data_IF_316641715796
#
_entry.id   IF_316641715796
#
_cell.length_a   1.000
_cell.length_b   1.000
_cell.length_c   1.000
_cell.angle_alpha   90.00
_cell.angle_beta   90.00
_cell.angle_gamma   90.00
#
_symmetry.space_group_name_H-M   'P 1'
#
loop_
_entity.id
_entity.type
_entity.pdbx_description
1 polymer ?
#
# COMPACT_ATOMS: atom_id res chain seq x y z
N UNK A 1 -53.49 23.24 35.94
CA UNK A 1 -53.27 24.90 36.32
C UNK A 1 -51.97 24.95 35.64
N UNK A 2 -52.06 25.76 34.81
CA UNK A 2 -52.57 26.27 33.44
C UNK A 2 -51.69 25.76 31.99
N UNK A 3 -51.63 25.26 30.90
CA UNK A 3 -51.95 26.46 29.49
C UNK A 3 -51.16 27.01 28.83
N UNK A 4 -50.91 25.75 27.83
CA UNK A 4 -51.21 26.26 26.22
C UNK A 4 -50.68 27.81 25.87
N UNK A 5 -49.73 27.40 24.53
CA UNK A 5 -50.40 28.04 23.63
C UNK A 5 -49.55 27.85 22.12
N UNK A 6 -49.87 27.06 21.11
CA UNK A 6 -49.72 26.89 20.32
C UNK A 6 -49.73 28.36 19.08
N UNK A 7 -48.68 27.92 17.85
CA UNK A 7 -48.57 29.43 17.21
C UNK A 7 -48.17 28.29 15.58
N UNK A 8 -49.16 28.34 15.08
CA UNK A 8 -48.67 28.11 13.90
C UNK A 8 -48.02 28.57 12.55
N UNK A 9 -47.66 28.54 11.93
CA UNK A 9 -47.01 28.59 10.04
C UNK A 9 -48.06 28.76 9.38
N UNK A 10 -47.65 30.05 8.41
CA UNK A 10 -49.12 30.06 7.36
C UNK A 10 -47.66 29.91 6.14
N UNK A 11 -48.18 28.97 5.31
CA UNK A 11 -48.78 28.79 4.00
C UNK A 11 -48.24 30.11 3.27
N UNK A 12 -46.97 30.20 1.89
CA UNK A 12 -47.91 31.09 0.99
C UNK A 12 -46.68 30.19 -0.04
N UNK A 13 -47.08 29.85 -1.18
CA UNK A 13 -48.18 30.78 -2.01
C UNK A 13 -47.40 30.70 -3.72
N UNK A 14 -47.19 29.91 -4.33
CA UNK A 14 -46.97 30.07 -5.83
C UNK A 14 -47.61 31.13 -6.98
N UNK A 15 -46.51 31.92 -7.43
CA UNK A 15 -46.37 33.10 -8.35
C UNK A 15 -46.25 32.71 -9.57
N UNK A 16 -45.91 32.33 -10.62
CA UNK A 16 -45.64 32.54 -11.88
C UNK A 16 -45.12 33.89 -12.30
N UNK A 17 -44.76 33.93 -12.98
CA UNK A 17 -44.45 35.47 -13.93
C UNK A 17 -43.31 34.70 -14.93
N UNK A 18 -44.20 34.68 -16.45
CA UNK A 18 -43.77 34.56 -17.43
C UNK A 18 -43.42 36.23 -17.88
N UNK A 19 -42.47 36.88 -18.76
CA UNK A 19 -42.24 37.53 -19.50
C UNK A 19 -41.22 37.45 -20.91
N UNK A 20 -41.75 37.16 -22.04
CA UNK A 20 -41.22 37.05 -23.16
C UNK A 20 -40.58 38.33 -23.45
N UNK A 21 -39.35 38.60 -24.40
CA UNK A 21 -38.79 39.38 -25.43
C UNK A 21 -37.76 39.41 -25.40
N UNK A 22 -36.96 38.90 -26.79
CA UNK A 22 -36.70 39.29 -27.93
C UNK A 22 -35.41 40.57 -28.21
N UNK A 23 -34.78 39.58 -28.72
CA UNK A 23 -33.80 39.65 -30.30
C UNK A 23 -32.78 41.15 -29.88
N UNK A 24 -31.47 40.70 -30.14
CA UNK A 24 -30.28 41.48 -31.01
C UNK A 24 -29.16 40.16 -31.12
N UNK A 25 -28.48 40.48 -31.95
CA UNK A 25 -27.71 39.40 -31.84
C UNK A 25 -25.85 40.33 -32.15
N UNK A 26 -24.76 39.56 -31.30
CA UNK A 26 -23.60 39.67 -31.04
C UNK A 26 -22.91 39.27 -31.50
N UNK A 27 -22.35 38.69 -32.93
CA UNK A 27 -20.92 38.09 -32.77
C UNK A 27 -20.12 37.71 -31.98
N UNK A 28 -20.08 37.09 -30.22
CA UNK A 28 -18.90 36.91 -29.60
C UNK A 28 -18.26 36.28 -29.80
N UNK A 29 -17.17 36.86 -29.86
CA UNK A 29 -15.62 35.50 -30.10
C UNK A 29 -15.97 34.71 -28.82
N UNK A 30 -16.15 33.37 -29.24
CA UNK A 30 -15.67 31.91 -28.54
C UNK A 30 -13.71 32.40 -27.99
N UNK A 31 -13.94 33.14 -27.03
CA UNK A 31 -12.40 33.10 -26.48
C UNK A 31 -12.77 31.91 -25.76
N UNK A 32 -11.90 30.94 -26.17
CA UNK A 32 -11.84 29.68 -25.41
C UNK A 32 -11.31 29.92 -23.96
N UNK A 33 -12.13 30.10 -23.12
CA UNK A 33 -11.82 30.02 -21.44
C UNK A 33 -10.98 29.16 -21.45
N UNK A 34 -9.99 28.26 -21.19
CA UNK A 34 -9.58 27.64 -20.26
C UNK A 34 -9.86 27.14 -18.99
N UNK A 35 -10.65 26.15 -19.15
CA UNK A 35 -11.07 26.31 -17.43
C UNK A 35 -10.17 26.18 -16.62
N UNK A 36 -9.68 26.39 -15.03
CA UNK A 36 -8.44 26.92 -14.56
C UNK A 36 -8.44 25.72 -13.97
N UNK A 37 -6.71 24.76 -14.22
CA UNK A 37 -6.19 24.12 -13.69
C UNK A 37 -7.14 23.34 -12.58
N UNK A 38 -8.44 22.18 -11.95
CA UNK A 38 -8.54 21.45 -10.89
C UNK A 38 -9.98 22.03 -10.68
N UNK A 39 -10.92 21.35 -10.97
CA UNK A 39 -11.88 21.04 -10.71
C UNK A 39 -13.09 20.07 -11.34
N UNK A 40 -12.75 19.54 -12.42
CA UNK A 40 -13.87 18.78 -13.14
C UNK A 40 -13.53 16.87 -13.11
N UNK A 41 -14.94 16.51 -12.67
CA UNK A 41 -14.91 14.65 -12.41
C UNK A 41 -13.74 14.36 -14.06
N UNK A 42 -12.95 13.01 -13.37
CA UNK A 42 -12.28 12.79 -14.79
C UNK A 42 -12.76 11.25 -14.88
N UNK A 43 -12.98 10.90 -15.99
CA UNK A 43 -12.90 9.76 -16.18
C UNK A 43 -11.38 8.58 -16.02
N UNK A 44 -11.82 7.49 -15.33
CA UNK A 44 -10.54 6.91 -15.29
C UNK A 44 -9.88 6.34 -16.59
N UNK A 45 -10.74 6.27 -17.78
CA UNK A 45 -10.39 6.06 -19.10
C UNK A 45 -9.78 7.42 -19.60
N UNK A 46 -9.90 8.61 -19.19
CA UNK A 46 -9.75 9.72 -19.60
C UNK A 46 -7.80 10.04 -19.31
N UNK A 47 -7.45 10.56 -20.49
CA UNK A 47 -5.35 10.89 -20.37
C UNK A 47 -5.35 11.25 -18.90
N UNK A 48 -4.88 11.40 -18.24
CA UNK A 48 -3.94 12.08 -17.12
C UNK A 48 -3.69 13.14 -17.21
N UNK A 49 -4.46 14.38 -16.83
CA UNK A 49 -3.42 16.04 -16.20
C UNK A 49 -2.62 16.04 -15.86
N UNK A 50 -1.45 16.54 -16.27
CA UNK A 50 0.05 17.06 -16.47
C UNK A 50 0.05 18.24 -15.32
N UNK A 51 -1.00 18.94 -15.68
CA UNK A 51 -0.56 20.28 -15.20
C UNK A 51 -0.63 20.49 -13.65
N UNK A 52 -0.29 20.14 -12.56
CA UNK A 52 -0.40 20.32 -11.15
C UNK A 52 -0.86 21.86 -10.40
N UNK A 53 -2.10 22.10 -10.05
CA UNK A 53 -2.37 22.93 -9.46
C UNK A 53 -1.77 23.06 -8.06
N UNK A 54 -1.02 24.31 -7.57
CA UNK A 54 -0.04 24.51 -5.93
C UNK A 54 -0.59 24.39 -5.03
N UNK A 55 -2.25 24.43 -4.99
CA UNK A 55 -3.87 24.47 -4.41
C UNK A 55 -4.10 23.64 -3.78
N UNK A 56 -3.79 22.61 -4.92
CA UNK A 56 -4.27 20.97 -4.31
C UNK A 56 -3.33 20.03 -3.25
N UNK A 57 -4.51 19.84 -2.42
CA UNK A 57 -3.58 19.02 -1.58
C UNK A 57 -3.98 17.63 -0.84
N UNK A 58 -2.92 16.72 -0.69
CA UNK A 58 -3.03 15.51 -0.80
C UNK A 58 -3.00 14.89 1.04
N UNK A 59 -3.38 14.00 1.68
CA UNK A 59 -2.96 13.41 2.47
C UNK A 59 -2.59 11.79 2.28
N UNK A 60 -1.32 11.85 2.67
CA UNK A 60 -0.49 10.39 2.36
C UNK A 60 -0.24 10.00 3.24
N UNK A 61 -0.29 8.57 3.38
CA UNK A 61 -0.16 7.63 4.55
C UNK A 61 1.28 6.83 4.07
N UNK A 62 1.88 7.69 4.11
CA UNK A 62 3.78 7.09 3.82
C UNK A 62 4.68 7.18 4.99
N UNK A 63 5.26 7.20 5.79
CA UNK A 63 5.67 7.72 6.88
C UNK A 63 7.50 7.65 6.35
N UNK A 64 7.61 6.52 5.91
CA UNK A 64 9.21 6.22 4.81
C UNK A 64 9.74 7.41 3.67
N UNK A 65 8.45 7.68 3.05
CA UNK A 65 8.36 8.59 1.69
C UNK A 65 8.83 9.84 2.31
N UNK A 66 8.02 10.31 3.20
CA UNK A 66 7.59 11.46 4.24
C UNK A 66 9.31 11.82 4.38
N UNK A 67 9.81 10.93 5.79
CA UNK A 67 11.34 10.89 5.83
C UNK A 67 12.41 10.98 5.19
N UNK A 68 12.09 9.84 3.92
CA UNK A 68 13.19 10.04 2.74
C UNK A 68 13.01 11.77 1.82
N UNK A 69 12.30 11.88 2.15
CA UNK A 69 11.79 13.41 1.03
C UNK A 69 12.65 14.65 2.31
N UNK A 70 12.10 14.54 3.43
CA UNK A 70 12.86 15.56 4.91
C UNK A 70 14.17 15.34 4.26
N UNK A 71 14.85 13.91 4.63
CA UNK A 71 16.41 13.91 4.86
C UNK A 71 17.40 14.09 3.63
N UNK A 72 16.67 13.73 2.53
CA UNK A 72 17.35 13.98 0.99
C UNK A 72 17.22 15.33 0.73
N UNK A 73 16.40 16.55 1.75
CA UNK A 73 15.56 18.04 1.01
C UNK A 73 14.71 18.03 0.04
N UNK A 74 14.17 16.99 -0.20
CA UNK A 74 13.17 17.44 -1.67
C UNK A 74 11.85 17.26 -1.18
N UNK A 75 11.50 17.45 0.28
CA UNK A 75 9.83 17.64 0.73
C UNK A 75 9.29 19.04 -0.38
N UNK A 76 10.00 19.85 0.72
CA UNK A 76 9.72 21.42 0.08
C UNK A 76 9.45 21.85 -1.75
N UNK A 77 9.68 20.67 -2.31
CA UNK A 77 9.70 20.68 -3.90
C UNK A 77 8.19 19.90 -4.48
N UNK A 78 8.02 19.40 -3.78
CA UNK A 78 6.58 18.76 -3.85
C UNK A 78 5.23 19.97 -4.86
N UNK A 79 4.76 19.55 -5.95
CA UNK A 79 4.38 20.87 -6.53
C UNK A 79 3.18 20.94 -6.42
N UNK A 80 2.61 20.61 -4.77
CA UNK A 80 1.06 20.32 -4.58
C UNK A 80 1.34 20.83 -3.17
N UNK A 81 0.18 20.68 -2.62
CA UNK A 81 0.41 20.66 -0.41
C UNK A 81 0.18 19.29 -0.07
N UNK A 82 0.98 18.94 0.60
CA UNK A 82 0.25 17.78 2.12
C UNK A 82 -0.37 18.07 3.12
N UNK A 83 -1.68 17.90 3.08
CA UNK A 83 -2.45 18.37 4.50
C UNK A 83 -2.09 17.57 5.41
N UNK A 84 -1.61 16.19 5.84
CA UNK A 84 -1.48 15.60 6.70
C UNK A 84 -0.56 14.17 5.90
N UNK A 85 0.39 13.78 6.79
CA UNK A 85 0.74 12.43 6.81
C UNK A 85 0.82 11.35 8.21
N UNK A 86 -0.45 10.51 8.13
CA UNK A 86 -0.77 9.64 8.84
C UNK A 86 -0.02 8.87 8.73
N UNK A 87 0.08 7.84 9.46
CA UNK A 87 1.14 6.73 9.85
C UNK A 87 0.34 5.16 9.66
N UNK A 88 -0.48 4.99 8.80
CA UNK A 88 -0.62 4.07 8.56
C UNK A 88 -0.36 2.94 7.80
N UNK A 89 0.09 1.78 8.70
CA UNK A 89 1.04 1.38 7.99
C UNK A 89 0.46 -0.13 7.75
N UNK A 90 -0.92 -0.76 8.32
CA UNK A 90 -0.98 -2.30 8.42
C UNK A 90 -2.42 -1.39 7.07
N UNK A 91 -2.33 -2.80 6.37
CA UNK A 91 -3.24 -2.84 4.89
C UNK A 91 -5.06 -2.67 5.65
N UNK A 92 -5.02 -3.12 6.75
CA UNK A 92 -6.99 -3.24 7.20
C UNK A 92 -6.82 -1.50 7.63
N UNK A 93 -5.76 -1.12 8.15
CA UNK A 93 -5.80 0.26 9.07
C UNK A 93 -5.83 1.06 7.74
N UNK A 94 -5.36 1.19 6.61
CA UNK A 94 -5.30 1.57 5.31
C UNK A 94 -6.55 1.85 4.85
N UNK A 95 -6.94 0.75 4.52
CA UNK A 95 -8.35 0.29 3.85
C UNK A 95 -9.57 1.27 4.81
N UNK A 96 -9.59 1.18 5.77
CA UNK A 96 -10.70 2.27 6.63
C UNK A 96 -10.19 3.67 7.00
N UNK A 97 -9.03 3.54 6.94
CA UNK A 97 -8.76 5.10 5.86
C UNK A 97 -9.22 5.97 4.70
N UNK A 98 -8.79 4.91 3.77
CA UNK A 98 -9.66 5.21 2.33
C UNK A 98 -11.68 5.06 2.56
N UNK A 99 -11.80 4.44 3.47
CA UNK A 99 -13.83 4.09 3.55
C UNK A 99 -14.03 5.53 4.33
N UNK A 100 -13.04 6.26 5.42
CA UNK A 100 -13.30 7.09 6.23
C UNK A 100 -12.85 8.82 5.61
N UNK A 101 -12.33 8.42 4.20
CA UNK A 101 -11.89 9.72 2.86
C UNK A 101 -10.57 10.75 4.30
N UNK A 102 -10.44 9.67 4.47
CA UNK A 102 -9.21 10.17 6.09
C UNK A 102 -7.64 10.68 4.60
N UNK A 103 -7.79 9.44 4.10
CA UNK A 103 -6.19 9.50 3.02
C UNK A 103 -6.45 9.49 1.74
N UNK A 104 -5.84 10.13 0.89
CA UNK A 104 -5.74 10.12 -0.37
C UNK A 104 -4.73 8.96 -1.38
N UNK A 105 -3.56 9.30 -0.80
CA UNK A 105 -2.39 7.98 -1.03
C UNK A 105 -1.64 7.50 -0.30
N UNK A 106 -1.76 6.14 -0.25
CA UNK A 106 -0.48 5.27 0.74
C UNK A 106 -0.04 4.02 0.15
N UNK A 107 1.14 3.46 0.58
CA UNK A 107 1.78 2.47 0.26
C UNK A 107 1.89 1.19 0.77
N UNK A 108 1.36 0.23 0.22
CA UNK A 108 1.67 -1.70 1.09
C UNK A 108 2.21 -2.26 0.38
N UNK A 109 2.03 -3.20 0.53
CA UNK A 109 2.21 -4.85 -0.46
C UNK A 109 1.09 -4.74 -1.05
N UNK A 110 1.26 -5.45 -2.32
CA UNK A 110 0.21 -6.46 -3.06
C UNK A 110 -1.08 -6.57 -2.23
N UNK A 111 -1.38 -7.10 -1.56
CA UNK A 111 -2.28 -7.50 -0.78
C UNK A 111 -3.99 -6.81 -0.42
N UNK A 112 -3.66 -5.61 0.45
CA UNK A 112 -4.19 -4.76 0.79
C UNK A 112 -5.59 -4.55 -0.68
N UNK A 113 -4.39 -4.07 -1.82
CA UNK A 113 -6.03 -4.15 -2.94
C UNK A 113 -6.90 -4.85 -3.30
N UNK A 114 -6.10 -5.60 -2.89
CA UNK A 114 -7.30 -7.39 -2.89
C UNK A 114 -8.58 -7.33 -2.02
N UNK A 115 -7.75 -7.09 -0.64
CA UNK A 115 -9.25 -7.39 0.31
C UNK A 115 -9.43 -5.70 0.38
N UNK A 116 -9.35 -4.69 0.02
CA UNK A 116 -9.95 -3.80 -0.43
C UNK A 116 -11.13 -3.71 -1.22
N UNK A 117 -10.62 -4.89 -2.48
CA UNK A 117 -12.06 -4.93 -3.49
C UNK A 117 -13.07 -6.04 -2.58
N UNK A 118 -12.45 -6.90 -2.48
CA UNK A 118 -13.05 -7.73 -2.00
C UNK A 118 -14.15 -7.48 -0.95
N UNK A 119 -13.58 -6.19 -0.35
CA UNK A 119 -14.67 -5.80 1.09
C UNK A 119 -15.62 -4.48 0.38
N UNK A 120 -15.38 -4.47 -0.84
CA UNK A 120 -16.17 -3.08 -1.71
C UNK A 120 -15.26 -2.00 -1.87
N UNK A 121 -14.22 -1.64 -1.13
CA UNK A 121 -13.58 -0.38 -1.16
C UNK A 121 -13.24 -0.11 -2.55
N UNK A 122 -13.40 0.68 -3.38
CA UNK A 122 -12.93 1.12 -4.72
C UNK A 122 -11.22 1.41 -4.76
N UNK A 123 -10.44 1.41 -4.78
CA UNK A 123 -9.22 1.74 -5.17
C UNK A 123 -8.44 1.01 -6.06
N UNK A 124 -7.48 2.16 -6.75
CA UNK A 124 -6.51 1.75 -7.40
C UNK A 124 -4.96 2.00 -7.16
N UNK A 125 -4.16 0.41 -8.16
CA UNK A 125 -2.59 0.41 -7.66
C UNK A 125 -2.19 1.80 -8.96
N UNK A 126 -1.60 2.88 -8.15
CA UNK A 126 -1.22 3.59 -9.69
C UNK A 126 0.27 4.19 -9.17
N UNK A 127 1.09 3.33 -9.08
CA UNK A 127 2.43 3.10 -9.17
C UNK A 127 3.13 1.85 -8.55
N UNK A 128 4.25 1.44 -8.76
CA UNK A 128 4.69 -0.06 -8.66
C UNK A 128 6.33 -0.40 -8.54
N UNK A 129 6.74 -0.77 -7.14
CA UNK A 129 8.41 -1.30 -7.02
C UNK A 129 8.24 -2.48 -6.88
N UNK A 130 9.24 -2.98 -7.68
CA UNK A 130 9.45 -4.91 -7.38
C UNK A 130 10.68 -4.74 -6.94
N UNK A 131 10.67 -5.81 -6.11
CA UNK A 131 12.08 -6.83 -5.33
C UNK A 131 11.89 -7.97 -5.71
N UNK A 132 13.25 -8.53 -6.14
CA UNK A 132 13.63 -10.11 -6.45
C UNK A 132 14.88 -10.59 -5.46
N UNK A 133 14.57 -9.86 -4.25
CA UNK A 133 15.34 -10.91 -2.39
C UNK A 133 14.32 -11.12 -1.78
N UNK A 134 13.88 -12.32 -1.49
CA UNK A 134 13.99 -12.38 -0.31
C UNK A 134 14.18 -11.88 1.23
N UNK A 135 12.83 -10.91 1.70
CA UNK A 135 13.32 -10.68 2.94
C UNK A 135 12.84 -11.52 4.22
N UNK A 136 11.85 -12.27 4.00
CA UNK A 136 11.27 -13.27 5.13
C UNK A 136 12.11 -14.43 5.13
N UNK A 137 12.16 -15.08 6.39
CA UNK A 137 12.56 -16.28 6.19
C UNK A 137 11.48 -16.91 7.54
N UNK A 138 11.13 -18.38 7.22
CA UNK A 138 10.54 -19.22 8.44
C UNK A 138 11.42 -19.63 9.68
N UNK A 139 11.07 -18.97 10.82
CA UNK A 139 11.54 -19.46 12.19
C UNK A 139 10.24 -20.68 12.89
N UNK A 140 11.62 -21.55 13.52
CA UNK A 140 11.23 -22.88 13.95
C UNK A 140 10.56 -22.54 15.65
N UNK A 141 9.17 -23.10 16.21
CA UNK A 141 9.45 -23.13 17.84
C UNK A 141 10.84 -23.89 18.47
N UNK A 142 11.19 -23.40 19.68
CA UNK A 142 12.19 -24.00 20.63
C UNK A 142 12.11 -25.12 20.51
N UNK A 143 12.81 -26.39 20.50
CA UNK A 143 12.66 -27.51 20.60
C UNK A 143 12.25 -28.22 19.46
N UNK A 144 11.67 -27.92 18.23
CA UNK A 144 10.86 -27.70 17.19
C UNK A 144 12.22 -28.98 16.57
N UNK A 145 11.16 -30.22 15.72
CA UNK A 145 12.06 -31.27 14.78
C UNK A 145 12.39 -30.68 13.27
N UNK A 146 11.22 -29.16 13.14
CA UNK A 146 11.29 -29.19 11.56
C UNK A 146 12.36 -28.09 11.02
N UNK A 147 13.08 -28.78 10.21
CA UNK A 147 14.44 -28.54 9.60
C UNK A 147 13.79 -27.73 7.82
N UNK A 148 13.08 -27.97 7.38
CA UNK A 148 12.75 -27.95 6.04
C UNK A 148 11.13 -27.42 5.62
N UNK A 149 10.45 -26.45 4.94
CA UNK A 149 9.52 -26.21 4.48
C UNK A 149 8.72 -27.92 4.05
N UNK A 150 9.13 -29.06 3.58
CA UNK A 150 8.72 -30.52 3.57
C UNK A 150 8.26 -30.58 4.44
N UNK A 151 8.36 -30.52 5.38
CA UNK A 151 7.70 -30.87 6.73
C UNK A 151 6.88 -30.08 7.72
N UNK A 152 6.47 -29.21 7.13
CA UNK A 152 5.15 -28.48 7.42
C UNK A 152 3.59 -28.92 7.34
N UNK A 153 3.58 -29.99 7.27
CA UNK A 153 2.17 -31.06 6.75
C UNK A 153 2.25 -31.22 8.43
N UNK A 154 0.84 -30.91 8.84
CA UNK A 154 0.41 -31.52 10.21
C UNK A 154 0.77 -30.50 11.75
N UNK A 155 1.71 -28.96 10.88
CA UNK A 155 2.36 -28.13 11.72
C UNK A 155 0.81 -26.92 12.22
N UNK A 156 1.25 -26.37 13.07
CA UNK A 156 1.07 -24.71 13.34
C UNK A 156 1.74 -24.04 12.84
N UNK A 157 1.22 -23.11 11.65
CA UNK A 157 1.65 -22.06 11.42
C UNK A 157 1.14 -21.14 11.46
N UNK A 158 2.10 -19.63 11.94
CA UNK A 158 1.51 -18.27 12.27
C UNK A 158 1.09 -18.16 11.07
N UNK A 159 -0.40 -17.38 10.69
CA UNK A 159 -0.53 -16.76 9.87
C UNK A 159 -1.63 -15.56 9.36
N UNK A 160 -1.10 -14.57 8.92
CA UNK A 160 -1.44 -13.15 8.76
C UNK A 160 -2.41 -13.26 7.46
N UNK A 161 -3.30 -13.08 7.77
CA UNK A 161 -4.34 -13.19 6.42
C UNK A 161 -4.13 -11.61 5.39
N UNK A 162 -3.74 -10.58 6.05
CA UNK A 162 -3.79 -9.29 5.76
C UNK A 162 -2.64 -8.92 4.89
N UNK A 163 -1.11 -9.16 5.34
CA UNK A 163 0.15 -9.13 5.86
C UNK A 163 0.70 -9.83 5.08
N UNK A 164 1.98 -9.54 4.49
CA UNK A 164 3.01 -9.99 3.01
C UNK A 164 3.31 -11.60 3.70
N UNK A 165 3.75 -11.64 5.07
CA UNK A 165 3.86 -13.02 5.77
C UNK A 165 2.80 -13.84 5.58
N UNK A 166 1.49 -13.74 5.28
CA UNK A 166 0.57 -15.10 5.28
C UNK A 166 0.69 -15.24 3.83
N UNK A 167 0.97 -14.36 2.71
CA UNK A 167 1.01 -14.51 1.83
C UNK A 167 2.70 -15.85 1.11
N UNK A 168 3.90 -14.99 2.47
CA UNK A 168 5.03 -15.67 2.16
C UNK A 168 4.60 -17.51 2.34
N UNK A 169 4.01 -17.69 3.88
CA UNK A 169 3.29 -18.72 3.93
C UNK A 169 2.96 -19.93 2.93
N UNK A 170 1.63 -19.82 2.34
CA UNK A 170 1.07 -19.98 1.23
C UNK A 170 1.49 -20.00 -0.40
N UNK A 171 2.45 -19.61 -0.45
CA UNK A 171 3.25 -19.39 -1.43
C UNK A 171 4.28 -20.40 -1.47
N UNK A 172 4.97 -20.50 -0.15
CA UNK A 172 5.76 -21.68 0.48
C UNK A 172 5.02 -23.21 0.66
N UNK A 173 3.84 -23.29 0.65
CA UNK A 173 3.26 -24.24 1.06
C UNK A 173 2.99 -24.99 -0.32
N UNK A 174 2.40 -23.88 -1.35
CA UNK A 174 2.08 -24.18 -2.40
C UNK A 174 3.55 -25.05 -3.38
N UNK A 175 4.73 -24.46 -2.49
CA UNK A 175 5.77 -24.42 -3.36
C UNK A 175 6.27 -26.15 -3.18
N UNK A 176 5.97 -26.53 -1.98
CA UNK A 176 6.65 -28.09 -1.02
C UNK A 176 5.25 -28.63 -1.33
N UNK A 177 4.28 -28.30 -2.43
CA UNK A 177 2.76 -29.14 -2.36
C UNK A 177 2.01 -29.62 -1.36
N UNK A 178 2.43 -28.65 -0.31
CA UNK A 178 1.82 -28.96 0.52
C UNK A 178 -0.01 -28.53 0.82
N UNK A 179 -1.24 -29.31 0.74
CA UNK A 179 -2.35 -28.63 0.30
C UNK A 179 -2.53 -28.06 1.77
N UNK A 180 -3.01 -26.77 2.11
CA UNK A 180 -3.54 -25.60 2.67
C UNK A 180 -4.52 -26.65 3.81
N UNK A 181 -5.47 -27.13 3.33
CA UNK A 181 -6.20 -28.45 4.54
C UNK A 181 -5.36 -29.57 5.44
N UNK A 182 -3.73 -29.81 5.31
CA UNK A 182 -2.58 -30.21 5.68
C UNK A 182 -1.71 -29.52 7.21
N UNK A 183 -2.18 -28.27 6.91
CA UNK A 183 -1.63 -27.54 8.36
C UNK A 183 -2.43 -26.74 9.11
N UNK A 184 -2.08 -26.49 9.81
CA UNK A 184 -3.21 -26.10 10.82
C UNK A 184 -2.52 -23.87 10.68
N UNK A 185 -3.43 -23.61 9.99
CA UNK A 185 -3.03 -22.13 10.20
C UNK A 185 -3.78 -21.26 11.20
N UNK A 186 -2.88 -20.70 12.25
CA UNK A 186 -3.36 -19.58 13.25
C UNK A 186 -3.33 -18.67 13.48
N UNK A 187 -4.20 -18.22 12.83
CA UNK A 187 -4.72 -16.48 12.44
C UNK A 187 -4.42 -15.88 13.73
N UNK A 188 -3.15 -14.57 12.88
CA UNK A 188 -2.90 -13.54 14.23
C UNK A 188 -2.34 -12.56 13.08
N UNK A 189 -2.05 -11.13 13.88
CA UNK A 189 -0.90 -10.55 12.79
C UNK A 189 0.09 -10.74 13.15
N UNK A 190 1.29 -10.15 11.95
CA UNK A 190 2.36 -10.32 12.13
C UNK A 190 3.14 -9.56 13.52
N UNK A 191 2.95 -9.10 13.99
CA UNK A 191 3.85 -8.93 15.18
C UNK A 191 3.56 -9.22 16.41
N UNK A 192 2.29 -10.53 16.29
CA UNK A 192 2.11 -11.78 17.48
C UNK A 192 3.18 -12.85 16.78
N UNK A 193 3.75 -12.88 16.24
CA UNK A 193 4.59 -14.08 15.57
C UNK A 193 5.45 -14.30 16.09
N UNK A 194 6.77 -13.62 16.79
CA UNK A 194 7.26 -13.83 17.25
C UNK A 194 6.99 -14.46 19.06
N UNK A 195 6.55 -13.51 19.73
CA UNK A 195 5.82 -13.95 20.63
C UNK A 195 4.90 -15.29 20.86
N UNK A 196 4.36 -15.97 19.72
CA UNK A 196 4.06 -16.87 19.30
C UNK A 196 4.74 -17.92 19.49
N UNK A 197 5.80 -17.78 18.21
CA UNK A 197 6.77 -19.00 18.73
C UNK A 197 7.55 -19.32 19.41
N UNK A 198 7.77 -18.32 20.11
CA UNK A 198 8.21 -17.99 21.43
C UNK A 198 7.84 -18.89 22.83
N UNK A 199 6.51 -18.62 22.90
CA UNK A 199 5.59 -19.64 23.74
C UNK A 199 5.20 -20.71 23.25
N UNK A 200 5.67 -21.31 22.40
CA UNK A 200 5.11 -22.21 21.13
C UNK A 200 3.84 -22.25 21.07
N UNK A 201 3.40 -21.44 20.99
CA UNK A 201 1.64 -21.42 20.16
C UNK A 201 1.38 -21.93 18.76
N UNK A 202 2.54 -21.81 18.17
CA UNK A 202 2.99 -21.95 16.91
C UNK A 202 4.28 -23.05 16.56
N UNK A 203 4.48 -23.61 15.69
CA UNK A 203 5.50 -24.70 15.45
C UNK A 203 6.19 -23.78 14.73
N UNK A 204 6.14 -22.93 13.13
CA UNK A 204 6.51 -22.36 12.74
C UNK A 204 6.13 -20.78 12.78
N UNK A 205 6.89 -19.53 12.64
CA UNK A 205 6.52 -18.47 12.09
C UNK A 205 7.13 -18.17 10.85
N UNK A 206 6.56 -16.89 10.08
CA UNK A 206 7.42 -16.12 9.43
C UNK A 206 8.25 -14.93 9.82
N UNK A 207 9.18 -14.72 9.82
CA UNK A 207 10.00 -13.65 10.67
C UNK A 207 11.03 -12.68 9.49
N UNK A 208 11.00 -11.47 10.01
CA UNK A 208 12.26 -10.94 9.08
C UNK A 208 13.23 -10.15 9.97
N UNK A 209 14.12 -9.47 9.44
CA UNK A 209 15.32 -8.51 10.40
C UNK A 209 14.75 -7.73 10.92
N UNK A 210 15.32 -7.25 12.44
CA UNK A 210 15.91 -7.69 13.07
C UNK A 210 15.95 -9.02 13.93
N UNK A 211 14.10 -9.04 13.80
CA UNK A 211 13.50 -10.35 14.56
C UNK A 211 14.45 -11.58 14.12
N UNK A 212 14.38 -11.92 12.92
CA UNK A 212 15.33 -13.43 12.65
C UNK A 212 16.67 -13.51 13.59
N UNK A 213 17.33 -12.56 13.45
CA UNK A 213 18.68 -12.22 14.17
C UNK A 213 18.45 -12.66 15.49
N UNK A 214 17.66 -11.84 15.94
CA UNK A 214 17.63 -11.67 17.81
C UNK A 214 16.92 -13.01 18.15
N UNK A 215 16.02 -13.86 17.41
CA UNK A 215 15.00 -14.93 17.99
C UNK A 215 16.21 -16.25 17.68
N UNK A 216 16.94 -16.22 16.30
CA UNK A 216 18.00 -17.36 16.66
C UNK A 216 18.98 -17.10 17.59
N UNK A 217 19.65 -16.09 18.57
CA UNK A 217 20.46 -15.36 19.36
C UNK A 217 19.85 -15.85 20.68
N UNK A 218 17.95 -15.94 21.19
CA UNK A 218 17.69 -16.18 22.32
C UNK A 218 17.46 -17.61 22.11
N UNK A 219 17.01 -17.91 21.44
CA UNK A 219 16.59 -19.36 21.51
C UNK A 219 16.97 -20.89 20.61
N UNK A 220 18.22 -20.45 19.55
CA UNK A 220 19.26 -20.85 18.76
C UNK A 220 19.45 -22.26 19.63
N UNK A 221 20.11 -21.98 20.82
CA UNK A 221 20.50 -22.44 21.79
C UNK A 221 19.48 -23.40 22.39
N UNK A 222 17.80 -23.58 22.19
CA UNK A 222 16.74 -24.42 22.74
C UNK A 222 16.05 -25.22 21.46
N UNK A 223 17.09 -24.91 20.69
CA UNK A 223 16.50 -25.76 18.89
C UNK A 223 15.82 -24.92 18.00
N UNK A 224 15.63 -23.59 18.38
CA UNK A 224 14.95 -22.80 17.44
C UNK A 224 15.67 -22.89 16.36
N UNK A 225 15.69 -22.86 14.74
CA UNK A 225 16.19 -23.00 14.19
C UNK A 225 15.23 -21.86 12.65
N UNK A 226 16.03 -21.48 11.76
CA UNK A 226 16.00 -21.05 10.33
C UNK A 226 15.79 -21.58 9.41
N UNK A 227 14.67 -21.35 8.69
CA UNK A 227 14.06 -22.36 7.57
C UNK A 227 14.22 -20.69 6.22
N UNK A 228 15.50 -21.10 5.51
CA UNK A 228 15.63 -20.19 4.55
C UNK A 228 14.43 -20.99 3.58
N UNK A 229 14.10 -19.63 2.58
CA UNK A 229 13.03 -19.88 1.42
C UNK A 229 13.27 -18.86 0.60
N UNK A 230 13.02 -19.24 -0.73
CA UNK A 230 13.00 -18.35 -1.97
C UNK A 230 11.91 -17.61 -2.46
N UNK A 231 11.12 -18.07 -1.24
CA UNK A 231 9.76 -16.95 -1.56
C UNK A 231 10.06 -15.22 -1.06
N UNK A 232 9.93 -14.51 -2.28
CA UNK A 232 9.32 -13.34 -2.64
C UNK A 232 8.64 -12.12 -2.10
N UNK A 233 8.23 -11.56 -1.45
CA UNK A 233 6.84 -10.65 -1.44
C UNK A 233 7.37 -9.90 -2.51
N UNK A 234 7.07 -9.60 -3.80
CA UNK A 234 7.57 -9.06 -4.90
C UNK A 234 7.79 -7.45 -5.19
N UNK A 235 6.20 -7.46 -4.67
CA UNK A 235 5.16 -5.64 -5.03
C UNK A 235 5.17 -4.99 -3.76
N UNK A 236 5.90 -3.95 -3.57
CA UNK A 236 5.49 -2.61 -3.33
C UNK A 236 4.83 -1.38 -4.24
N UNK A 237 3.31 -0.93 -3.43
CA UNK A 237 2.88 -0.33 -4.58
C UNK A 237 2.14 0.73 -3.66
N UNK A 238 1.68 1.89 -4.61
CA UNK A 238 1.14 3.68 -4.27
C UNK A 238 -0.46 2.94 -4.75
N UNK A 239 -1.21 2.86 -4.18
CA UNK A 239 -2.44 3.24 -4.73
C UNK A 239 -3.82 4.29 -3.85
N UNK A 240 -4.86 4.33 -4.49
CA UNK A 240 -5.56 5.65 -4.07
C UNK A 240 -6.88 5.10 -4.19
N UNK A 241 -7.71 5.87 -3.33
CA UNK A 241 -9.40 5.23 -3.88
C UNK A 241 -10.07 5.91 -5.01
N UNK A 242 -10.77 5.51 -6.06
CA UNK A 242 -11.30 5.77 -7.11
C UNK A 242 -11.64 7.53 -7.22
N UNK A 243 -12.58 7.47 -6.37
CA UNK A 243 -13.28 8.90 -5.89
C UNK A 243 -11.77 10.35 -6.51
N UNK A 244 -10.79 9.92 -5.40
CA UNK A 244 -9.79 10.62 -5.41
C UNK A 244 -9.18 11.17 -6.88
N UNK A 245 -8.96 9.58 -7.88
CA UNK A 245 -8.75 9.39 -9.00
C UNK A 245 -9.29 10.13 -9.78
N UNK A 246 -10.60 10.20 -9.59
CA UNK A 246 -11.84 10.73 -10.73
C UNK A 246 -12.05 12.98 -10.16
N UNK A 247 -10.88 13.29 -9.38
CA UNK A 247 -10.96 14.42 -8.89
C UNK A 247 -9.49 14.24 -10.09
N UNK A 248 -9.48 15.46 -11.25
CA UNK A 248 -9.00 15.86 -11.87
C UNK A 248 -7.39 16.62 -11.55
N UNK A 249 -7.46 17.63 -10.49
CA UNK A 249 -6.42 17.92 -9.57
C UNK A 249 -5.88 17.19 -8.83
N UNK A 250 -6.43 16.11 -7.94
CA UNK A 250 -5.80 14.86 -7.04
C UNK A 250 -4.94 14.37 -8.05
N UNK A 251 -5.50 13.74 -9.36
CA UNK A 251 -5.25 12.58 -9.88
C UNK A 251 -3.44 13.24 -10.39
N UNK A 252 -3.36 14.50 -10.99
CA UNK A 252 -2.51 14.77 -11.51
C UNK A 252 -1.23 15.26 -10.42
N UNK A 253 -1.86 15.44 -9.40
CA UNK A 253 -1.15 15.62 -7.75
C UNK A 253 -0.20 14.52 -8.02
N UNK A 254 -1.23 13.08 -7.48
CA UNK A 254 -0.74 11.94 -7.29
C UNK A 254 0.05 11.29 -8.59
N UNK A 255 0.26 12.03 -9.83
CA UNK A 255 1.17 11.57 -10.79
C UNK A 255 2.24 12.41 -10.76
N UNK A 256 2.33 13.69 -10.53
CA UNK A 256 3.33 14.16 -9.93
C UNK A 256 3.99 13.54 -8.53
N UNK A 257 3.24 13.04 -7.79
CA UNK A 257 4.02 12.56 -6.84
C UNK A 257 5.02 11.32 -6.71
N UNK A 258 4.57 10.35 -7.70
CA UNK A 258 5.10 9.33 -7.92
C UNK A 258 6.90 9.54 -7.88
N UNK A 259 6.72 10.31 -9.25
CA UNK A 259 8.57 10.81 -8.98
C UNK A 259 9.48 10.86 -7.69
N UNK A 260 8.84 11.69 -6.81
CA UNK A 260 9.25 11.93 -5.61
C UNK A 260 9.77 10.32 -4.71
N UNK A 261 8.06 9.40 -4.93
CA UNK A 261 8.25 8.26 -3.92
C UNK A 261 9.73 7.53 -4.66
N UNK A 262 9.48 7.43 -5.68
CA UNK A 262 10.56 6.20 -6.88
C UNK A 262 11.96 7.22 -6.52
N UNK A 263 12.41 8.25 -6.76
CA UNK A 263 13.94 9.00 -6.01
C UNK A 263 13.88 8.64 -4.60
N UNK A 264 12.87 8.84 -3.78
CA UNK A 264 12.88 9.16 -1.88
C UNK A 264 13.68 7.97 -2.19
N UNK A 265 12.77 6.45 -1.98
CA UNK A 265 13.31 4.92 -2.49
C UNK A 265 14.35 4.72 -2.30
N UNK A 266 15.11 5.35 -3.73
CA UNK A 266 16.58 5.23 -4.34
C UNK A 266 17.38 5.66 -3.48
N UNK A 267 16.86 7.45 -2.69
CA UNK A 267 17.88 7.92 -2.14
C UNK A 267 18.28 7.01 -0.75
N UNK A 268 17.33 6.89 0.34
CA UNK A 268 17.81 5.99 0.69
C UNK A 268 18.43 4.45 0.82
N UNK A 269 18.23 3.63 -0.53
CA UNK A 269 19.04 2.47 -0.77
C UNK A 269 20.41 3.28 -1.30
N UNK A 270 20.88 4.07 -1.51
CA UNK A 270 22.22 4.99 -1.84
C UNK A 270 23.11 5.48 -0.83
N UNK A 271 22.24 6.11 0.47
CA UNK A 271 22.76 6.44 1.71
C UNK A 271 22.26 6.07 2.95
N UNK A 272 22.17 4.37 2.90
CA UNK A 272 21.93 3.92 3.89
C UNK A 272 22.23 3.78 5.36
N UNK A 273 23.68 4.43 5.74
CA UNK A 273 24.07 5.15 6.94
C UNK A 273 22.92 6.14 7.62
N UNK A 274 22.98 7.07 6.52
CA UNK A 274 21.78 8.45 6.64
C UNK A 274 20.23 7.81 7.57
N UNK A 275 19.73 6.90 6.06
CA UNK A 275 18.38 6.15 6.41
C UNK A 275 18.60 6.05 7.98
N UNK A 276 19.15 4.51 8.16
CA UNK A 276 19.23 4.36 9.53
C UNK A 276 19.15 5.36 10.64
N UNK A 277 19.91 6.44 10.87
CA UNK A 277 19.69 7.06 11.77
C UNK A 277 18.32 7.72 11.65
N UNK A 278 17.79 8.03 10.63
CA UNK A 278 16.40 9.23 10.25
C UNK A 278 15.70 7.95 10.61
N UNK A 279 15.44 6.51 10.10
CA UNK A 279 14.24 5.77 10.02
C UNK A 279 13.97 4.99 11.27
N UNK A 280 15.24 4.07 11.17
CA UNK A 280 15.53 3.22 12.08
C UNK A 280 15.77 3.38 13.52
N UNK A 281 16.26 4.40 14.02
CA UNK A 281 17.17 4.95 15.21
C UNK A 281 16.07 5.54 15.26
N UNK A 282 16.05 7.07 14.69
CA UNK A 282 14.99 7.99 14.99
C UNK A 282 13.22 8.04 14.67
N UNK A 283 12.95 7.27 14.69
CA UNK A 283 11.42 6.95 14.04
C UNK A 283 10.75 5.67 14.89
N UNK A 284 11.74 4.56 14.46
CA UNK A 284 11.15 3.16 15.12
C UNK A 284 12.20 2.97 16.10
N UNK A 285 12.96 3.49 16.85
CA UNK A 285 14.14 3.63 18.42
C UNK A 285 14.74 2.19 18.42
N UNK A 286 14.60 1.79 16.61
CA UNK A 286 15.34 0.32 16.91
C UNK A 286 17.77 1.01 17.14
N UNK A 287 18.11 0.31 17.44
CA UNK A 287 19.43 0.44 17.91
C UNK A 287 20.30 -0.14 16.13
N UNK A 288 21.25 1.14 16.13
CA UNK A 288 21.81 0.97 14.99
C UNK A 288 22.12 -0.35 14.22
N UNK A 289 22.93 -1.19 15.11
CA UNK A 289 22.96 -2.60 14.62
C UNK A 289 21.99 -3.70 13.82
N UNK A 290 20.73 -2.91 14.73
CA UNK A 290 19.28 -3.57 14.33
C UNK A 290 19.03 -2.91 13.02
N UNK A 291 19.36 -1.75 12.33
CA UNK A 291 18.93 -0.94 11.05
C UNK A 291 20.16 -1.20 10.40
N UNK A 292 21.55 -1.88 10.88
CA UNK A 292 22.34 -2.46 9.67
C UNK A 292 21.62 -3.89 8.91
N UNK A 293 21.37 -4.60 10.34
CA UNK A 293 20.43 -5.87 9.52
C UNK A 293 19.16 -5.85 8.84
N UNK A 294 18.63 -4.88 8.64
CA UNK A 294 17.41 -4.56 8.11
C UNK A 294 17.94 -4.34 6.83
N UNK A 295 18.90 -3.41 6.76
CA UNK A 295 19.31 -2.15 4.91
C UNK A 295 19.88 -3.12 4.67
N UNK A 296 20.93 -4.03 5.44
CA UNK A 296 21.12 -5.66 4.23
C UNK A 296 21.05 -6.40 4.08
N UNK A 297 19.80 -6.76 4.75
CA UNK A 297 18.44 -8.14 4.03
C UNK A 297 17.85 -6.95 2.72
N UNK A 298 17.57 -5.54 2.99
CA UNK A 298 16.91 -4.91 1.93
C UNK A 298 17.05 -5.22 0.20
N UNK A 299 16.27 -5.80 -0.41
CA UNK A 299 16.73 -5.59 -2.08
C UNK A 299 16.71 -4.11 -2.47
N UNK A 300 17.12 -4.12 -3.34
CA UNK A 300 17.48 -2.88 -4.28
C UNK A 300 16.04 -2.34 -4.92
N UNK A 301 15.52 -1.45 -4.78
CA UNK A 301 14.28 -1.06 -5.10
C UNK A 301 14.23 -1.08 -6.69
N UNK A 302 13.23 -1.53 -7.48
CA UNK A 302 13.40 -1.34 -9.32
C UNK A 302 11.81 -0.99 -9.37
N UNK A 303 11.71 -0.17 -10.61
CA UNK A 303 10.51 0.17 -10.93
C UNK A 303 10.26 -0.15 -12.56
N UNK A 304 8.96 -0.90 -12.57
CA UNK A 304 8.97 -1.58 -13.87
C UNK A 304 8.74 -0.72 -15.05
N UNK A 305 8.92 -0.81 -16.16
CA UNK A 305 8.82 0.05 -17.25
C UNK A 305 7.40 -0.47 -17.71
N UNK A 306 6.71 -1.76 -17.11
CA UNK A 306 5.64 -2.19 -17.55
C UNK A 306 4.88 -3.41 -16.58
N UNK A 307 3.96 -2.93 -15.89
CA UNK A 307 3.19 -3.34 -15.47
C UNK A 307 2.92 -5.02 -15.43
N UNK A 308 3.18 -5.88 -16.37
CA UNK A 308 2.57 -6.81 -16.99
C UNK A 308 3.24 -7.78 -16.26
N UNK A 309 3.88 -7.74 -15.41
CA UNK A 309 4.64 -8.76 -14.64
C UNK A 309 4.06 -8.88 -13.49
N UNK A 310 4.17 -7.25 -12.69
CA UNK A 310 3.30 -7.42 -11.48
C UNK A 310 2.10 -7.56 -11.41
N UNK A 311 0.86 -7.46 -12.47
CA UNK A 311 0.00 -7.70 -12.46
C UNK A 311 -0.54 -9.27 -12.41
N UNK A 312 0.65 -9.99 -13.19
CA UNK A 312 0.57 -11.68 -13.13
C UNK A 312 0.75 -12.08 -11.70
N UNK A 313 1.84 -11.21 -11.08
CA UNK A 313 2.07 -11.83 -10.30
C UNK A 313 0.55 -11.30 -9.03
N UNK A 314 0.53 -10.26 -9.01
CA UNK A 314 -0.78 -9.98 -8.00
C UNK A 314 -1.73 -10.88 -8.44
N UNK A 315 -2.02 -11.62 -9.41
CA UNK A 315 -3.06 -12.30 -10.06
C UNK A 315 -2.81 -13.73 -9.60
N UNK A 316 -1.63 -13.99 -9.31
CA UNK A 316 -0.61 -15.43 -8.68
C UNK A 316 -1.33 -14.97 -6.84
N UNK A 317 -1.02 -13.85 -6.59
CA UNK A 317 -1.83 -13.79 -4.85
C UNK A 317 -3.05 -14.21 -4.72
N UNK A 318 -4.03 -13.22 -5.85
CA UNK A 318 -5.58 -13.24 -5.37
C UNK A 318 -6.02 -14.93 -5.80
N UNK A 319 -5.11 -15.86 -6.74
CA UNK A 319 -5.46 -16.77 -6.72
C UNK A 319 -4.93 -17.73 -5.79
N UNK A 320 -4.22 -17.56 -4.99
CA UNK A 320 -3.75 -17.96 -3.42
C UNK A 320 -4.80 -18.04 -2.38
N UNK A 321 -5.16 -16.96 -2.47
CA UNK A 321 -5.69 -16.14 -1.36
C UNK A 321 -7.54 -17.26 -1.48
N UNK A 322 -7.67 -17.20 -2.69
CA UNK A 322 -8.76 -17.88 -3.36
C UNK A 322 -8.64 -19.39 -3.14
N UNK A 323 -7.48 -19.60 -2.75
CA UNK A 323 -7.52 -21.31 -2.95
C UNK A 323 -7.74 -21.82 -1.58
N UNK A 324 -6.91 -20.98 -0.60
CA UNK A 324 -6.97 -20.88 0.83
C UNK A 324 -8.46 -20.55 1.53
N UNK A 325 -9.33 -19.87 0.45
CA UNK A 325 -10.49 -19.47 1.16
C UNK A 325 -10.87 -18.07 1.61
N UNK A 326 -9.72 -17.22 1.75
CA UNK A 326 -9.57 -16.07 2.52
C UNK A 326 -10.69 -15.15 1.39
N UNK A 327 -10.17 -14.92 -0.04
CA UNK A 327 -10.94 -14.18 -0.60
C UNK A 327 -11.49 -14.65 -1.79
N UNK A 328 -12.68 -14.42 -2.66
CA UNK A 328 -13.01 -14.70 -4.01
C UNK A 328 -12.17 -14.42 -4.78
N UNK A 329 -12.35 -15.46 -6.21
CA UNK A 329 -11.51 -15.17 -7.56
C UNK A 329 -11.49 -14.29 -8.12
N UNK A 330 -10.72 -13.41 -8.50
CA UNK A 330 -11.39 -12.23 -9.59
C UNK A 330 -10.28 -12.18 -10.72
N UNK A 331 -10.42 -10.97 -11.30
CA UNK A 331 -9.29 -10.48 -12.66
C UNK A 331 -8.52 -9.18 -11.84
N UNK A 332 -7.41 -9.31 -11.43
CA UNK A 332 -6.64 -8.37 -10.58
C UNK A 332 -6.11 -6.82 -11.18
N UNK A 333 -6.32 -7.24 -13.19
CA UNK A 333 -6.12 -6.45 -13.93
C UNK A 333 -7.20 -4.95 -13.56
N UNK A 334 -8.29 -4.69 -12.77
CA UNK A 334 -9.09 -4.09 -12.44
C UNK A 334 -8.32 -2.96 -11.14
N UNK A 335 -7.59 -3.89 -10.64
CA UNK A 335 -6.85 -2.69 -9.31
C UNK A 335 -6.19 -2.15 -9.49
N UNK A 336 -5.51 -2.03 -11.50
CA UNK A 336 -4.42 -1.65 -11.40
C UNK A 336 -5.17 0.04 -12.53
N UNK A 337 -4.80 1.24 -12.14
CA UNK A 337 -4.99 2.44 -12.88
C UNK A 337 -3.68 2.41 -14.47
N UNK A 338 -3.93 2.13 -15.11
CA UNK A 338 -2.82 1.90 -16.38
C UNK A 338 -2.50 3.79 -17.14
N UNK A 339 -3.29 4.30 -16.46
CA UNK A 339 -2.81 5.52 -16.95
C UNK A 339 -1.37 6.21 -16.55
N UNK A 340 -1.34 5.55 -14.87
CA UNK A 340 -0.06 5.66 -14.51
C UNK A 340 0.86 4.91 -14.32
N UNK A 341 1.08 4.24 -15.74
CA UNK A 341 1.77 3.27 -16.09
C UNK A 341 3.35 3.69 -16.58
N UNK A 342 4.64 3.54 -16.10
CA UNK A 342 5.51 3.96 -16.55
C UNK A 342 6.07 5.24 -15.90
N UNK A 343 5.21 5.94 -15.31
CA UNK A 343 5.68 7.49 -14.85
C UNK A 343 7.03 6.85 -13.40
N UNK A 344 6.92 5.93 -12.77
CA UNK A 344 7.89 5.54 -11.83
C UNK A 344 9.19 5.72 -12.56
N UNK A 345 9.34 4.59 -13.31
CA UNK A 345 10.06 3.95 -14.00
C UNK A 345 10.90 4.94 -15.03
N UNK A 346 10.14 6.21 -15.62
CA UNK A 346 10.54 7.23 -16.63
C UNK A 346 11.66 8.74 -15.83
N UNK A 347 10.89 8.45 -14.43
CA UNK A 347 11.60 9.16 -13.42
C UNK A 347 12.79 8.09 -12.76
N UNK A 348 13.31 7.70 -13.08
CA UNK A 348 15.03 7.52 -12.41
C UNK A 348 15.37 6.76 -12.95
N UNK A 349 16.93 6.45 -12.91
CA UNK A 349 18.28 6.47 -13.92
C UNK A 349 17.70 4.82 -13.89
N UNK A 350 18.64 4.40 -15.36
CA UNK A 350 18.15 3.14 -15.86
C UNK A 350 18.91 2.01 -14.95
N UNK A 351 19.53 1.50 -14.53
CA UNK A 351 19.49 0.66 -13.24
C UNK A 351 18.76 0.53 -12.07
N UNK A 352 17.90 1.27 -12.40
CA UNK A 352 16.38 1.11 -11.27
C UNK A 352 15.58 1.04 -12.11
N UNK A 353 15.37 0.41 -13.30
CA UNK A 353 14.22 0.06 -14.10
C UNK A 353 14.41 -1.22 -14.52
N UNK A 354 13.52 -1.89 -14.38
CA UNK A 354 13.03 -3.08 -14.99
C UNK A 354 12.25 -3.78 -15.97
#
# INVERSE_FOLDING_TARGET
MTATADAAVPAMGRRTFLATMAGVGALGLAACAADPPGGGTLSLTSKLPTAVNPKTSLAISIVTTQLELQASGQIGKLPFKVSSWPNLTAGPDVIEGFRAHSIDVASNAGIPPIQAHSSGVQAKIVAVSTTNKPIYQFATAPGSDVTSAAQFRGKKLAFSQGQAQGVVTLRALKQAGIPYSDVHLVAMTSDEFLTALEARQVDVAVLSQPETTEYINGFGSKGARIIYTNVVDYLEILWSPVEVLEDAAKAAAIGAFIPFWARASIWAWEHPAQWIQTYYVGNQHLTTAQGELIVKAQPKPAFPVSWARAIAWEQQTSDLLAAAGYDPKFDVSVLFDRRFEGIASAAVPAQYRE
#
